data_IF_632128917002
#
_entry.id   IF_632128917002
#
_cell.length_a   1.000
_cell.length_b   1.000
_cell.length_c   1.000
_cell.angle_alpha   90.00
_cell.angle_beta   90.00
_cell.angle_gamma   90.00
#
_symmetry.space_group_name_H-M   'P 1'
#
loop_
_entity.id
_entity.type
_entity.pdbx_description
1 polymer ?
#
# COMPACT_ATOMS: atom_id res chain seq x y z
N UNK A 1 -17.10 -1.11 16.11
CA UNK A 1 -15.95 -1.46 15.29
C UNK A 1 -15.56 -0.12 14.33
N UNK A 2 -14.18 -0.28 13.88
CA UNK A 2 -13.66 0.56 12.91
C UNK A 2 -13.44 0.11 11.60
N UNK A 3 -14.34 -0.47 11.21
CA UNK A 3 -14.27 -1.90 10.35
C UNK A 3 -14.55 -0.59 8.92
N UNK A 4 -13.29 -0.75 7.57
CA UNK A 4 -13.21 0.54 6.81
C UNK A 4 -13.59 -0.39 5.20
N UNK A 5 -13.88 -0.07 4.13
CA UNK A 5 -13.31 -0.29 2.66
C UNK A 5 -12.00 0.05 3.08
N UNK A 6 -10.91 -1.06 2.69
CA UNK A 6 -9.59 -0.55 2.08
C UNK A 6 -9.36 0.63 1.25
N UNK A 7 -10.21 1.11 -0.03
CA UNK A 7 -10.16 2.33 -0.76
C UNK A 7 -10.58 3.00 -0.08
N UNK A 8 -11.13 3.24 1.29
CA UNK A 8 -11.54 4.27 2.17
C UNK A 8 -10.10 4.61 3.40
N UNK A 9 -9.04 3.83 3.62
CA UNK A 9 -7.92 3.85 4.32
C UNK A 9 -7.58 5.60 4.20
N UNK A 10 -7.38 6.28 5.45
CA UNK A 10 -6.44 7.81 5.24
C UNK A 10 -5.10 7.67 5.89
N UNK A 11 -4.85 8.94 5.55
CA UNK A 11 -3.40 9.00 6.03
C UNK A 11 -3.97 9.29 7.59
N UNK A 12 -4.69 9.81 8.11
CA UNK A 12 -5.30 9.92 9.61
C UNK A 12 -5.31 7.96 10.12
N UNK A 13 -5.88 7.53 9.27
CA UNK A 13 -6.09 6.25 9.93
C UNK A 13 -5.04 4.83 9.86
N UNK A 14 -4.16 5.94 8.93
CA UNK A 14 -2.65 4.47 9.40
C UNK A 14 -1.96 5.40 10.90
N UNK A 15 -2.04 7.00 10.93
CA UNK A 15 -1.51 7.60 12.02
C UNK A 15 -1.94 6.63 13.32
N UNK A 16 -3.12 6.35 13.30
CA UNK A 16 -3.90 5.80 14.49
C UNK A 16 -3.70 4.46 14.59
N UNK A 17 -3.55 3.63 13.62
CA UNK A 17 -3.34 2.13 13.52
C UNK A 17 -2.53 1.38 12.31
N UNK A 18 -0.95 0.95 12.93
CA UNK A 18 -0.24 1.23 11.92
C UNK A 18 0.06 -0.54 10.55
N UNK A 19 -0.97 -1.30 11.62
CA UNK A 19 -1.36 -2.39 11.07
C UNK A 19 -3.19 -2.67 10.88
N UNK A 20 -3.15 -3.32 9.72
CA UNK A 20 -4.87 -3.78 9.40
C UNK A 20 -4.56 -5.09 8.75
N UNK A 21 -5.78 -5.86 9.05
CA UNK A 21 -6.21 -6.99 8.57
C UNK A 21 -7.33 -7.10 7.81
N UNK A 22 -7.38 -7.92 6.64
CA UNK A 22 -8.66 -8.25 5.77
C UNK A 22 -9.29 -9.72 7.02
N UNK A 23 -10.33 -9.67 7.51
CA UNK A 23 -11.04 -10.71 8.27
C UNK A 23 -11.41 -11.36 7.39
N UNK A 24 -11.18 -12.51 7.36
CA UNK A 24 -11.77 -14.05 7.09
C UNK A 24 -13.00 -14.86 7.64
N UNK A 25 -13.84 -13.60 8.31
CA UNK A 25 -14.99 -14.91 9.12
C UNK A 25 -16.03 -13.90 8.25
N UNK A 26 -17.60 -14.78 8.78
CA UNK A 26 -18.65 -13.62 8.27
C UNK A 26 -19.28 -12.87 8.93
N UNK A 27 -18.20 -11.83 10.22
CA UNK A 27 -18.37 -10.77 10.38
C UNK A 27 -18.86 -9.49 9.57
N UNK A 28 -17.85 -9.48 8.48
CA UNK A 28 -17.54 -8.36 7.30
C UNK A 28 -18.43 -8.90 5.99
N UNK A 29 -19.24 -8.26 5.12
CA UNK A 29 -20.11 -8.29 3.93
C UNK A 29 -19.24 -8.54 3.19
N UNK A 30 -18.51 -7.77 2.93
CA UNK A 30 -17.44 -7.45 1.67
C UNK A 30 -16.30 -8.26 2.07
N UNK A 31 -15.39 -8.50 0.60
CA UNK A 31 -13.89 -9.30 1.04
C UNK A 31 -13.02 -7.34 1.25
N UNK A 32 -13.44 -6.27 0.67
CA UNK A 32 -12.49 -5.48 0.76
C UNK A 32 -12.24 -4.43 1.69
N UNK A 33 -12.97 -5.52 2.88
CA UNK A 33 -13.06 -4.82 4.43
C UNK A 33 -11.98 -4.84 4.87
N UNK A 34 -11.24 -3.97 5.83
CA UNK A 34 -10.08 -4.12 6.41
C UNK A 34 -10.83 -3.65 7.88
N UNK A 35 -10.13 -4.37 9.08
CA UNK A 35 -9.99 -4.00 10.33
C UNK A 35 -8.52 -3.61 11.14
N UNK A 36 -8.39 -2.44 12.25
CA UNK A 36 -7.38 -2.09 12.66
C UNK A 36 -6.91 -3.63 13.45
N UNK A 37 -5.38 -4.39 13.24
CA UNK A 37 -5.24 -5.30 14.20
C UNK A 37 -4.44 -4.57 15.26
N UNK A 38 -5.09 -4.80 16.31
CA UNK A 38 -4.46 -4.74 17.55
C UNK A 38 -3.35 -5.55 18.33
N UNK A 39 -3.45 -6.83 17.95
CA UNK A 39 -3.12 -7.92 19.05
C UNK A 39 -2.80 -9.26 17.77
N UNK A 40 -1.65 -9.56 17.85
CA UNK A 40 -1.04 -10.71 16.43
C UNK A 40 -1.66 -11.84 16.92
N UNK A 41 -2.21 -12.36 17.60
CA UNK A 41 -3.26 -13.70 17.91
C UNK A 41 -4.23 -13.66 17.20
N UNK A 42 -4.94 -12.66 16.65
CA UNK A 42 -6.05 -12.72 15.76
C UNK A 42 -6.02 -12.78 14.45
N UNK A 43 -4.90 -13.16 14.09
CA UNK A 43 -4.48 -13.03 12.38
C UNK A 43 -3.59 -14.10 11.51
N UNK A 44 -3.32 -14.69 11.81
CA UNK A 44 -2.07 -16.25 11.47
C UNK A 44 -2.50 -16.37 9.90
N UNK A 45 -3.90 -16.52 9.79
CA UNK A 45 -3.75 -16.85 8.14
C UNK A 45 -4.54 -15.48 7.60
N UNK A 46 -4.88 -14.15 7.68
CA UNK A 46 -5.18 -12.91 7.41
C UNK A 46 -4.45 -12.62 6.49
N UNK A 47 -4.59 -11.60 5.11
CA UNK A 47 -3.83 -10.87 4.62
C UNK A 47 -3.75 -9.65 5.39
N UNK A 48 -2.14 -9.26 5.71
CA UNK A 48 -2.32 -8.07 6.55
C UNK A 48 -1.79 -6.74 5.24
N UNK A 49 -2.37 -5.50 5.83
CA UNK A 49 -1.44 -4.09 5.31
C UNK A 49 -0.60 -3.85 6.66
N UNK A 50 0.01 -2.92 5.97
CA UNK A 50 0.70 -2.80 7.01
C UNK A 50 1.27 -1.14 6.69
N UNK A 51 1.28 -0.31 7.55
CA UNK A 51 1.90 1.09 7.40
C UNK A 51 3.56 1.33 6.71
N UNK A 52 3.32 1.78 5.92
CA UNK A 52 5.09 2.12 5.23
C UNK A 52 4.90 3.65 4.85
N UNK A 53 6.14 4.27 5.06
CA UNK A 53 6.80 5.47 5.07
C UNK A 53 7.23 5.38 3.44
N UNK A 54 7.44 6.71 2.49
CA UNK A 54 7.71 6.68 1.04
C UNK A 54 8.37 7.87 1.17
N UNK A 55 9.54 8.25 0.34
CA UNK A 55 10.54 8.86 0.32
C UNK A 55 10.95 9.19 -0.98
N UNK A 56 10.27 10.82 -1.51
CA UNK A 56 10.76 10.66 -3.18
C UNK A 56 12.58 11.03 -2.88
N UNK A 57 12.65 11.09 -4.75
CA UNK A 57 14.13 11.46 -4.90
C UNK A 57 14.37 12.95 -4.19
N UNK A 58 13.13 13.81 -4.43
CA UNK A 58 13.30 15.21 -4.11
C UNK A 58 12.87 15.44 -2.30
N UNK A 59 13.47 14.36 -1.80
CA UNK A 59 13.03 14.27 -0.10
C UNK A 59 11.73 14.89 0.17
N UNK A 60 11.10 14.21 -0.80
CA UNK A 60 9.55 14.46 -0.31
C UNK A 60 9.22 13.44 0.53
N UNK A 61 8.43 13.36 1.38
CA UNK A 61 7.95 12.25 2.40
C UNK A 61 6.37 12.32 1.99
N UNK A 62 5.60 10.85 2.07
CA UNK A 62 4.52 10.24 1.99
C UNK A 62 4.30 8.86 3.04
N UNK A 63 2.69 9.32 3.11
CA UNK A 63 1.75 7.72 4.18
C UNK A 63 1.14 7.24 2.99
N UNK A 64 1.59 5.88 3.50
CA UNK A 64 0.73 4.78 2.54
C UNK A 64 0.80 3.45 3.08
N UNK A 65 0.42 2.27 3.07
CA UNK A 65 0.83 0.52 3.17
C UNK A 65 0.94 0.06 1.88
N UNK A 66 1.57 -1.58 2.45
CA UNK A 66 1.89 -2.48 1.62
C UNK A 66 1.31 -3.27 2.32
N UNK A 67 1.10 -4.39 1.07
CA UNK A 67 -0.05 -5.61 1.70
C UNK A 67 1.51 -6.20 1.90
N UNK A 68 1.60 -7.08 2.99
CA UNK A 68 2.10 -7.42 3.71
C UNK A 68 2.53 -9.00 3.26
N UNK A 69 3.46 -9.57 2.63
CA UNK A 69 4.06 -10.53 2.45
C UNK A 69 5.18 -11.75 2.77
N UNK A 70 6.01 -10.51 3.14
CA UNK A 70 7.36 -11.23 3.76
C UNK A 70 8.52 -11.32 2.91
N UNK A 71 8.07 -11.24 1.55
CA UNK A 71 9.13 -11.74 0.53
C UNK A 71 9.51 -10.46 0.19
N UNK A 72 9.07 -9.00 0.17
CA UNK A 72 9.62 -7.82 -0.51
C UNK A 72 9.74 -7.69 -2.15
N UNK A 73 8.79 -8.53 -3.10
CA UNK A 73 8.44 -8.06 -3.73
C UNK A 73 7.44 -7.40 -4.10
N UNK A 74 7.29 -5.96 -5.30
CA UNK A 74 6.34 -5.23 -5.90
C UNK A 74 4.83 -5.65 -6.08
N UNK A 75 4.94 -6.90 -6.68
CA UNK A 75 3.26 -7.73 -7.21
C UNK A 75 2.75 -8.32 -5.86
N UNK A 76 3.60 -8.17 -4.93
CA UNK A 76 2.65 -8.56 -3.70
C UNK A 76 2.79 -8.04 -2.78
N UNK A 77 2.99 -6.83 -2.38
CA UNK A 77 3.44 -5.39 -1.24
C UNK A 77 2.57 -4.46 -2.13
N UNK A 78 2.14 -4.74 -3.55
CA UNK A 78 1.47 -3.90 -4.07
C UNK A 78 1.23 -2.49 -3.65
N UNK A 79 2.37 -1.65 -3.36
CA UNK A 79 2.24 -0.85 -2.57
C UNK A 79 1.34 0.50 -2.93
N UNK A 80 0.71 1.23 -2.14
CA UNK A 80 -0.02 2.18 -2.17
C UNK A 80 0.10 3.56 -1.09
N UNK A 81 0.65 5.08 -1.91
CA UNK A 81 0.84 5.88 -1.68
C UNK A 81 -0.96 6.60 -0.82
N UNK A 82 -1.18 7.21 0.32
CA UNK A 82 -2.59 7.87 0.31
C UNK A 82 -1.96 9.88 0.09
N UNK A 83 -2.99 10.64 -0.06
CA UNK A 83 -2.38 11.59 -0.59
C UNK A 83 -4.13 12.36 0.36
N UNK A 84 -2.98 13.61 0.69
CA UNK A 84 -3.64 14.47 1.65
C UNK A 84 -5.44 14.77 1.15
N UNK A 85 -5.65 14.92 0.11
CA UNK A 85 -6.98 14.83 -0.95
C UNK A 85 -7.77 13.74 -0.56
N UNK A 86 -7.47 12.54 -0.20
CA UNK A 86 -8.31 11.62 -0.21
C UNK A 86 -7.87 10.17 -1.40
N UNK A 87 -7.33 11.00 -2.19
CA UNK A 87 -6.80 9.92 -2.82
C UNK A 87 -5.58 9.38 -3.05
N UNK A 88 -5.17 8.24 -3.81
CA UNK A 88 -3.83 7.54 -3.61
C UNK A 88 -3.63 6.98 -4.95
N UNK A 89 -2.34 6.40 -4.71
CA UNK A 89 -1.67 5.66 -6.12
C UNK A 89 -1.30 4.28 -5.52
N UNK A 90 -1.54 3.30 -6.77
CA UNK A 90 -1.28 2.21 -6.71
C UNK A 90 -0.16 1.92 -7.72
N UNK A 91 0.82 1.36 -6.48
CA UNK A 91 1.68 1.45 -7.52
C UNK A 91 1.99 -0.45 -8.54
N UNK A 92 1.06 -1.36 -8.03
CA UNK A 92 1.07 -2.34 -8.73
C UNK A 92 -0.52 -3.07 -9.23
N UNK A 93 -0.46 -2.72 -10.84
CA UNK A 93 -1.88 -2.51 -11.78
C UNK A 93 -2.15 -3.71 -12.24
N UNK A 94 -1.77 -5.06 -11.73
CA UNK A 94 -1.76 -6.46 -12.20
C UNK A 94 -1.42 -6.87 -13.89
N UNK A 95 -2.18 -7.01 -14.63
CA UNK A 95 -1.99 -7.08 -16.15
C UNK A 95 -2.63 -5.93 -16.69
N UNK A 96 -2.89 -4.64 -16.02
CA UNK A 96 -3.58 -3.63 -16.90
C UNK A 96 -2.09 -2.41 -17.03
N UNK A 97 -1.76 -2.38 -18.07
CA UNK A 97 -0.73 -1.43 -18.43
C UNK A 97 -1.13 0.04 -17.70
N UNK A 98 -0.62 0.56 -17.26
CA UNK A 98 -1.25 1.61 -16.22
C UNK A 98 -0.52 3.52 -16.98
N UNK A 99 -1.63 3.87 -16.56
CA UNK A 99 -1.27 5.32 -17.24
C UNK A 99 -1.07 6.48 -15.98
N UNK A 100 0.15 7.21 -15.87
CA UNK A 100 0.03 8.31 -15.49
C UNK A 100 -1.26 9.43 -15.54
N UNK A 101 -1.71 9.18 -16.76
CA UNK A 101 -2.73 9.99 -16.93
C UNK A 101 -3.83 9.93 -16.65
N UNK A 102 -4.20 8.58 -16.08
CA UNK A 102 -5.40 7.89 -15.35
C UNK A 102 -5.45 8.44 -13.54
N UNK A 103 -4.58 9.37 -13.30
CA UNK A 103 -4.68 10.13 -11.74
C UNK A 103 -4.79 11.33 -12.22
N UNK A 104 -5.31 11.86 -10.76
CA UNK A 104 -5.36 13.32 -10.19
C UNK A 104 -3.95 14.10 -10.91
N UNK A 105 -4.31 15.05 -11.20
CA UNK A 105 -2.91 16.25 -11.12
C UNK A 105 -1.61 16.48 -9.73
N UNK A 106 -2.82 15.90 -8.40
CA UNK A 106 -2.22 15.99 -7.12
C UNK A 106 -1.07 14.35 -7.21
N UNK A 107 -1.83 13.25 -7.84
CA UNK A 107 -0.66 12.34 -7.84
C UNK A 107 -0.06 11.96 -8.91
N UNK A 108 -0.35 12.98 -9.71
CA UNK A 108 0.96 13.07 -10.79
C UNK A 108 2.40 13.50 -10.78
N UNK A 109 2.15 14.39 -9.28
CA UNK A 109 3.24 15.03 -8.73
C UNK A 109 4.33 14.26 -8.50
N UNK A 110 3.54 12.90 -7.94
CA UNK A 110 4.70 11.83 -7.22
C UNK A 110 5.54 11.32 -8.47
N UNK A 111 5.19 11.36 -9.65
CA UNK A 111 5.85 10.80 -11.01
C UNK A 111 7.31 11.31 -11.29
N UNK A 112 7.27 12.88 -10.24
CA UNK A 112 8.07 13.96 -10.86
C UNK A 112 9.49 13.51 -9.66
N UNK A 113 9.48 13.09 -8.95
CA UNK A 113 9.89 12.35 -7.40
C UNK A 113 10.46 10.76 -7.49
N UNK A 114 10.21 10.19 -8.81
CA UNK A 114 10.81 9.18 -8.57
C UNK A 114 12.07 8.98 -9.13
N UNK A 115 13.24 7.62 -8.33
CA UNK A 115 12.19 6.86 -7.83
C UNK A 115 11.93 7.27 -6.20
N UNK A 116 11.24 6.33 -5.86
CA UNK A 116 10.56 6.36 -5.00
C UNK A 116 10.92 5.20 -3.82
N UNK A 117 11.46 5.38 -2.29
CA UNK A 117 12.12 4.30 -1.44
C UNK A 117 11.06 4.18 -0.36
N UNK A 118 10.34 3.15 -0.35
CA UNK A 118 9.71 2.60 0.71
C UNK A 118 10.10 1.72 2.08
N UNK A 119 9.64 2.13 3.45
CA UNK A 119 10.03 1.30 4.21
C UNK A 119 8.90 0.97 5.20
N UNK A 120 9.08 -0.31 5.49
CA UNK A 120 7.42 -0.27 6.10
C UNK A 120 7.85 -0.33 7.97
N UNK A 121 6.84 -0.06 8.66
CA UNK A 121 6.88 -0.13 9.75
C UNK A 121 7.25 -1.88 10.81
N UNK A 122 8.06 -1.62 11.32
CA UNK A 122 8.43 -3.26 12.58
C UNK A 122 7.27 -2.79 13.73
N UNK A 123 5.98 -3.41 13.41
CA UNK A 123 4.58 -3.56 14.75
C UNK A 123 4.00 -4.97 14.16
N UNK A 124 3.51 -5.51 15.94
CA UNK A 124 3.43 -6.84 15.99
C UNK A 124 4.07 -7.60 15.82
N UNK A 125 5.29 -7.46 15.64
CA UNK A 125 6.52 -8.76 15.49
C UNK A 125 6.89 -8.99 13.84
N UNK A 126 5.95 -8.08 12.71
CA UNK A 126 6.55 -8.15 11.45
C UNK A 126 7.50 -6.88 11.21
N UNK A 127 8.80 -7.91 10.89
CA UNK A 127 9.85 -7.88 10.21
C UNK A 127 9.69 -6.41 9.09
N UNK A 128 10.74 -5.52 9.25
CA UNK A 128 10.81 -4.17 8.31
C UNK A 128 10.99 -4.42 6.81
N UNK A 129 10.13 -4.30 5.94
CA UNK A 129 10.29 -4.68 4.22
C UNK A 129 10.78 -2.98 4.49
N UNK A 130 11.67 -3.08 3.21
CA UNK A 130 11.96 -1.90 2.16
C UNK A 130 12.41 -1.94 0.76
N UNK A 131 12.62 -1.40 -0.16
CA UNK A 131 12.95 -0.92 -1.73
C UNK A 131 12.39 -0.12 -2.11
N UNK A 132 12.53 -0.05 -3.01
CA UNK A 132 12.62 1.19 -4.00
C UNK A 132 11.24 1.19 -5.06
N UNK A 133 11.07 2.04 -5.81
CA UNK A 133 9.53 2.21 -6.73
C UNK A 133 10.17 3.23 -7.73
N UNK A 134 9.95 2.94 -8.98
CA UNK A 134 10.98 2.98 -10.62
C UNK A 134 9.52 3.86 -11.55
N UNK A 135 8.53 3.49 -11.02
CA UNK A 135 6.99 3.95 -11.65
C UNK A 135 6.28 3.11 -11.40
N UNK A 136 4.89 3.26 -12.33
CA UNK A 136 3.83 2.25 -11.83
C UNK A 136 3.66 1.05 -12.31
N UNK A 137 4.12 0.09 -11.66
CA UNK A 137 4.37 -1.59 -12.13
C UNK A 137 2.89 -2.23 -12.72
N UNK A 138 3.14 -3.12 -13.67
CA UNK A 138 2.49 -3.83 -14.53
C UNK A 138 3.33 -5.50 -14.74
N UNK A 139 2.51 -6.36 -14.84
CA UNK A 139 2.72 -7.82 -15.46
C UNK A 139 2.82 -7.38 -17.14
N UNK A 140 3.51 -7.95 -17.74
CA UNK A 140 3.72 -7.68 -19.07
C UNK A 140 4.02 -9.50 -19.22
N UNK A 141 3.07 -10.57 -19.99
CA UNK A 141 3.26 -11.24 -20.06
C UNK A 141 3.47 -11.82 -19.07
N UNK A 142 4.91 -12.22 -18.83
CA UNK A 142 5.36 -12.98 -17.66
C UNK A 142 6.31 -11.90 -17.02
N UNK A 143 6.87 -10.60 -17.19
CA UNK A 143 7.47 -9.69 -16.94
C UNK A 143 7.09 -8.77 -15.87
N UNK A 144 7.53 -8.47 -14.87
CA UNK A 144 7.12 -7.04 -14.33
C UNK A 144 8.01 -5.92 -14.95
N UNK A 145 7.01 -4.65 -15.38
CA UNK A 145 7.27 -3.91 -16.03
C UNK A 145 6.74 -2.44 -15.37
N UNK A 146 6.78 -1.21 -15.30
CA UNK A 146 7.13 -0.04 -15.21
C UNK A 146 6.78 0.96 -16.38
N UNK A 147 5.89 2.04 -15.83
CA UNK A 147 6.10 3.56 -16.61
C UNK A 147 6.42 4.33 -15.63
N UNK A 148 7.47 5.07 -16.27
CA UNK A 148 8.42 6.46 -14.72
C UNK A 148 7.35 7.57 -15.43
#
# INVERSE_FOLDING_TARGET
>A
MADKQVYELAIDDLACFGVWYFPMDESVEDELTVRPLLEKEICADAQLIVRAGFLGADSSRYLGYLYWDGSGKVEYLKPVILLKDGSSVTFWNGMVKPSWGDYSARAQELRMVLPISYISESLLELPQISGGLEGLYYLDEDRISWIS
#
